data_IF_338974944330
#
_entry.id   IF_338974944330
#
_cell.length_a   1.000
_cell.length_b   1.000
_cell.length_c   1.000
_cell.angle_alpha   90.00
_cell.angle_beta   90.00
_cell.angle_gamma   90.00
#
_symmetry.space_group_name_H-M   'P 1'
#
loop_
_entity.id
_entity.type
_entity.pdbx_description
1 polymer ?
#
# COMPACT_ATOMS: atom_id res chain seq x y z
N UNK A 1 -19.18 27.97 34.51
CA UNK A 1 -19.68 27.43 36.32
C UNK A 1 -18.73 26.41 36.29
N UNK A 2 -17.88 25.82 37.09
CA UNK A 2 -17.41 24.90 37.82
C UNK A 2 -17.85 24.25 39.33
N UNK A 3 -17.98 23.17 39.04
CA UNK A 3 -18.36 22.53 40.73
C UNK A 3 -17.25 22.56 41.12
N UNK A 4 -16.74 23.02 42.41
CA UNK A 4 -15.75 23.03 43.47
C UNK A 4 -15.66 21.87 44.58
N UNK A 5 -16.91 21.07 45.25
CA UNK A 5 -16.93 20.46 45.95
C UNK A 5 -18.32 20.04 46.59
N UNK A 6 -18.43 19.67 47.73
CA UNK A 6 -19.57 19.90 48.48
C UNK A 6 -19.35 20.00 50.06
N UNK A 7 -19.91 20.08 50.56
CA UNK A 7 -20.84 20.59 52.18
C UNK A 7 -21.56 19.64 52.76
N UNK A 8 -21.30 19.70 54.43
CA UNK A 8 -22.65 18.44 54.54
C UNK A 8 -23.61 18.91 55.22
N UNK A 9 -24.37 20.30 54.98
CA UNK A 9 -25.40 20.92 55.36
C UNK A 9 -25.72 22.24 54.54
N UNK A 10 -27.12 22.56 54.22
CA UNK A 10 -27.48 23.93 53.90
C UNK A 10 -27.07 25.26 54.49
N UNK A 11 -26.82 25.06 56.03
CA UNK A 11 -26.44 26.03 56.78
C UNK A 11 -24.80 26.12 56.74
N UNK A 12 -24.47 25.26 56.13
CA UNK A 12 -22.61 25.35 56.17
C UNK A 12 -22.69 26.05 54.62
N UNK A 13 -23.16 25.57 53.78
CA UNK A 13 -22.93 25.78 52.33
C UNK A 13 -23.91 27.66 52.17
N UNK A 14 -24.61 27.80 52.74
CA UNK A 14 -24.58 29.28 53.31
C UNK A 14 -24.14 30.01 53.46
N UNK A 15 -23.26 29.82 54.54
CA UNK A 15 -21.85 30.38 55.13
C UNK A 15 -20.93 30.42 54.48
N UNK A 16 -20.16 29.27 53.74
CA UNK A 16 -19.25 29.25 52.73
C UNK A 16 -19.78 30.22 51.69
N UNK A 17 -20.69 30.43 50.82
CA UNK A 17 -21.35 31.10 49.96
C UNK A 17 -21.12 32.26 50.31
N UNK A 18 -21.57 33.11 51.57
CA UNK A 18 -21.12 33.92 51.59
C UNK A 18 -20.31 34.63 51.93
N UNK A 19 -19.59 33.57 52.63
CA UNK A 19 -17.87 34.16 52.53
C UNK A 19 -17.14 34.18 51.57
N UNK A 20 -17.45 33.14 50.48
CA UNK A 20 -16.92 33.65 48.53
C UNK A 20 -17.47 34.68 48.64
N UNK A 21 -19.14 34.89 48.11
CA UNK A 21 -19.55 36.65 48.01
C UNK A 21 -18.59 37.66 48.48
N UNK A 22 -18.30 37.74 49.79
CA UNK A 22 -17.42 38.88 50.70
C UNK A 22 -15.73 38.80 49.93
N UNK A 23 -15.78 37.80 49.33
CA UNK A 23 -13.98 37.53 48.83
C UNK A 23 -14.36 37.94 46.89
N UNK A 24 -15.40 38.69 46.61
CA UNK A 24 -15.84 38.67 45.18
C UNK A 24 -15.71 37.88 44.56
N UNK A 25 -16.33 36.49 44.86
CA UNK A 25 -16.09 35.53 44.21
C UNK A 25 -17.54 34.72 43.64
N UNK A 26 -18.25 34.78 42.79
CA UNK A 26 -19.39 34.74 42.45
C UNK A 26 -19.53 33.45 42.43
N UNK A 27 -20.53 33.06 43.00
CA UNK A 27 -20.79 31.49 43.76
C UNK A 27 -22.24 31.56 43.17
N UNK A 28 -22.66 29.92 43.68
CA UNK A 28 -24.10 29.57 44.23
C UNK A 28 -23.81 27.77 44.71
N UNK A 29 -24.74 27.39 45.09
CA UNK A 29 -25.25 26.41 45.97
C UNK A 29 -26.24 25.41 45.50
N UNK A 30 -26.08 24.19 45.40
CA UNK A 30 -27.44 23.37 45.35
C UNK A 30 -27.56 22.01 45.67
N UNK A 31 -28.39 21.89 46.63
CA UNK A 31 -28.82 20.29 47.42
C UNK A 31 -28.66 19.50 46.41
N UNK A 32 -27.94 18.50 46.25
CA UNK A 32 -27.88 17.38 45.77
C UNK A 32 -29.25 16.13 46.54
N UNK A 33 -29.66 16.14 45.27
CA UNK A 33 -31.00 15.17 45.29
C UNK A 33 -30.14 13.33 45.82
N UNK A 34 -30.33 13.05 46.89
CA UNK A 34 -30.87 11.76 47.67
C UNK A 34 -29.61 11.70 48.32
N UNK A 35 -28.69 13.00 48.65
CA UNK A 35 -27.84 12.98 50.02
C UNK A 35 -28.22 13.99 50.56
N UNK A 36 -27.20 14.19 52.00
CA UNK A 36 -27.30 15.57 52.60
C UNK A 36 -26.14 16.71 52.45
N UNK A 37 -25.87 16.17 51.34
CA UNK A 37 -24.84 17.21 50.62
C UNK A 37 -25.02 18.07 50.15
N UNK A 38 -24.27 19.34 49.93
CA UNK A 38 -24.71 20.42 48.79
C UNK A 38 -23.94 20.62 48.49
N UNK A 39 -23.90 20.85 47.25
CA UNK A 39 -22.84 21.30 45.95
C UNK A 39 -22.72 22.45 45.86
N UNK A 40 -21.33 23.32 45.93
CA UNK A 40 -21.29 24.22 45.97
C UNK A 40 -20.37 24.55 44.20
N UNK A 41 -20.72 25.80 43.79
CA UNK A 41 -20.19 26.40 42.23
C UNK A 41 -19.80 27.59 42.37
N UNK A 42 -19.13 27.27 41.37
CA UNK A 42 -18.33 29.05 41.37
C UNK A 42 -18.25 29.19 39.24
N UNK A 43 -18.65 30.56 39.47
CA UNK A 43 -19.09 31.06 38.06
C UNK A 43 -17.46 31.36 37.31
N UNK A 44 -16.86 31.80 37.67
CA UNK A 44 -15.29 32.56 37.35
C UNK A 44 -13.99 30.97 37.10
N UNK A 45 -13.84 31.02 36.20
CA UNK A 45 -12.77 29.51 35.86
C UNK A 45 -11.50 30.21 36.65
N UNK A 46 -11.32 31.25 36.59
CA UNK A 46 -10.08 31.97 37.31
C UNK A 46 -9.67 32.20 38.76
N UNK A 47 -11.05 31.58 39.31
CA UNK A 47 -10.98 32.01 40.71
C UNK A 47 -11.70 30.62 41.48
N UNK A 48 -11.57 29.69 40.77
CA UNK A 48 -11.96 28.23 40.95
C UNK A 48 -10.63 28.11 42.17
N UNK A 49 -9.58 27.76 41.04
CA UNK A 49 -8.37 27.71 42.39
C UNK A 49 -8.24 28.46 43.66
N UNK A 50 -9.08 29.50 44.06
CA UNK A 50 -8.78 30.53 45.24
C UNK A 50 -9.77 29.73 46.16
N UNK A 51 -10.91 29.60 45.10
CA UNK A 51 -12.14 28.91 45.99
C UNK A 51 -12.00 27.18 46.16
N UNK A 52 -11.01 26.78 45.94
CA UNK A 52 -10.92 25.48 46.27
C UNK A 52 -10.05 25.33 47.54
N UNK A 53 -9.23 25.85 47.92
CA UNK A 53 -8.44 26.38 48.56
C UNK A 53 -9.14 27.15 50.10
N UNK A 54 -10.38 27.24 49.67
CA UNK A 54 -10.67 28.59 50.59
C UNK A 54 -12.05 26.95 51.04
N UNK A 55 -11.96 26.48 50.17
CA UNK A 55 -12.78 25.42 50.52
C UNK A 55 -12.51 24.36 51.49
N UNK A 56 -11.27 24.03 51.04
CA UNK A 56 -10.48 22.83 51.99
C UNK A 56 -10.37 23.88 53.37
N UNK A 57 -9.60 24.99 53.57
CA UNK A 57 -9.85 25.01 54.76
C UNK A 57 -11.18 25.47 55.59
N UNK A 58 -12.37 25.29 55.04
CA UNK A 58 -14.05 25.65 55.61
C UNK A 58 -13.96 23.96 55.95
N UNK A 59 -13.74 23.17 55.52
CA UNK A 59 -14.07 21.89 55.59
C UNK A 59 -13.09 21.60 57.00
N UNK A 60 -12.04 22.03 57.20
CA UNK A 60 -11.30 21.78 58.33
C UNK A 60 -11.89 22.46 59.40
N UNK A 61 -12.16 23.78 59.24
CA UNK A 61 -12.87 23.99 60.28
C UNK A 61 -14.32 24.86 59.84
N UNK A 62 -15.41 24.53 59.78
CA UNK A 62 -16.16 25.18 59.45
C UNK A 62 -16.68 26.22 60.34
N UNK A 63 -16.26 26.15 61.56
CA UNK A 63 -17.25 27.34 62.63
C UNK A 63 -16.38 28.34 62.85
N UNK A 64 -15.32 28.40 62.50
CA UNK A 64 -14.23 29.85 62.29
C UNK A 64 -15.15 30.78 62.06
N UNK A 65 -14.85 31.86 63.17
CA UNK A 65 -15.53 33.61 63.07
C UNK A 65 -15.10 34.12 62.15
N UNK A 66 -14.53 33.79 60.95
CA UNK A 66 -14.54 34.37 59.60
C UNK A 66 -15.76 33.87 58.31
N UNK A 67 -16.43 33.19 59.15
CA UNK A 67 -17.32 32.16 58.25
C UNK A 67 -18.93 32.18 58.91
N UNK A 68 -18.63 32.77 59.88
CA UNK A 68 -19.52 33.79 60.41
C UNK A 68 -19.94 34.80 60.26
N UNK A 69 -21.15 34.90 58.89
CA UNK A 69 -21.47 36.18 58.19
C UNK A 69 -22.78 36.50 59.23
N UNK A 70 -23.52 37.88 59.25
CA UNK A 70 -24.57 38.04 59.71
C UNK A 70 -25.69 37.91 58.76
N UNK A 71 -26.53 37.55 58.99
CA UNK A 71 -27.96 36.57 58.37
C UNK A 71 -28.49 37.27 57.18
N UNK A 72 -27.67 38.29 56.47
CA UNK A 72 -28.57 38.82 55.26
C UNK A 72 -27.49 38.60 54.16
N UNK A 73 -27.81 37.75 53.57
CA UNK A 73 -26.64 37.30 52.29
C UNK A 73 -27.98 36.96 51.30
N UNK A 74 -27.59 37.43 49.83
CA UNK A 74 -28.87 37.19 48.87
C UNK A 74 -29.47 36.20 48.45
N UNK A 75 -30.27 35.86 48.20
CA UNK A 75 -30.17 34.39 47.65
C UNK A 75 -29.91 34.09 46.37
N UNK A 76 -29.28 32.95 46.44
CA UNK A 76 -28.45 32.27 45.27
C UNK A 76 -29.44 32.30 43.97
N UNK A 77 -28.75 32.77 42.51
CA UNK A 77 -29.07 32.73 41.57
C UNK A 77 -29.29 31.38 41.43
N UNK A 78 -30.62 31.38 40.72
CA UNK A 78 -30.52 29.71 40.12
C UNK A 78 -29.75 29.59 39.21
N UNK A 79 -28.86 28.40 39.18
CA UNK A 79 -28.12 27.95 37.93
C UNK A 79 -28.88 27.65 36.39
N UNK A 80 -27.63 28.03 35.08
CA UNK A 80 -28.63 28.56 33.85
C UNK A 80 -28.95 26.70 33.33
N UNK A 81 -30.19 26.76 32.91
CA UNK A 81 -30.63 25.28 32.61
C UNK A 81 -29.87 24.84 31.69
N UNK A 82 -28.76 23.63 32.12
CA UNK A 82 -28.34 22.42 31.37
C UNK A 82 -29.09 21.95 30.56
N UNK A 83 -30.27 22.02 30.73
CA UNK A 83 -31.24 20.66 29.88
C UNK A 83 -31.12 21.71 28.53
N UNK A 84 -31.41 22.95 28.22
CA UNK A 84 -31.49 23.41 27.01
C UNK A 84 -29.93 23.10 26.40
N UNK A 85 -29.20 23.34 27.07
CA UNK A 85 -27.84 23.24 25.69
C UNK A 85 -27.90 22.03 25.74
N UNK A 86 -28.19 20.41 26.40
CA UNK A 86 -28.15 18.50 26.24
C UNK A 86 -29.24 18.61 24.97
N UNK A 87 -30.74 19.49 25.01
CA UNK A 87 -31.32 19.48 23.59
C UNK A 87 -30.93 19.83 22.97
N UNK A 88 -29.89 20.67 22.12
CA UNK A 88 -29.63 21.65 21.26
C UNK A 88 -28.72 20.93 20.92
N UNK A 89 -27.83 19.99 21.65
CA UNK A 89 -26.60 19.07 20.89
C UNK A 89 -27.60 18.00 21.00
N UNK A 90 -28.38 17.20 21.08
CA UNK A 90 -28.99 15.99 20.89
C UNK A 90 -30.09 16.13 19.38
N UNK A 91 -30.45 17.61 19.12
CA UNK A 91 -31.26 18.01 18.18
C UNK A 91 -29.91 18.26 16.96
N UNK A 92 -28.47 19.03 17.20
CA UNK A 92 -27.67 18.97 16.29
C UNK A 92 -27.14 17.57 15.91
N UNK A 93 -26.64 16.54 16.82
CA UNK A 93 -27.07 15.23 16.48
C UNK A 93 -27.76 14.59 15.77
N UNK A 94 -28.68 14.57 15.68
CA UNK A 94 -30.10 14.00 14.79
C UNK A 94 -30.07 14.59 13.51
N UNK A 95 -30.33 15.89 13.79
CA UNK A 95 -29.93 16.54 12.46
C UNK A 95 -29.08 16.22 11.51
N UNK A 96 -27.42 16.15 12.27
CA UNK A 96 -26.20 15.94 11.37
C UNK A 96 -26.41 14.37 10.86
N UNK A 97 -27.27 13.38 11.58
CA UNK A 97 -27.36 11.74 11.54
C UNK A 97 -28.85 12.29 10.19
N UNK A 98 -29.71 12.61 9.97
CA UNK A 98 -30.29 13.05 9.23
C UNK A 98 -30.06 13.27 7.87
N UNK A 99 -29.16 14.37 8.21
CA UNK A 99 -28.54 15.06 6.50
C UNK A 99 -27.39 13.74 6.11
N UNK A 100 -27.01 12.76 6.89
CA UNK A 100 -26.23 11.37 5.59
C UNK A 100 -26.84 10.71 5.39
N UNK A 101 -26.85 10.72 3.61
CA UNK A 101 -28.02 10.26 3.16
C UNK A 101 -27.94 8.67 3.42
N UNK A 102 -29.06 8.56 3.62
CA UNK A 102 -29.40 7.16 4.02
C UNK A 102 -29.55 5.81 2.56
N UNK A 103 -28.71 6.33 2.12
CA UNK A 103 -28.25 5.06 0.70
C UNK A 103 -28.30 3.82 1.24
N UNK A 104 -30.40 3.98 0.97
CA UNK A 104 -30.89 2.79 1.35
C UNK A 104 -30.58 1.71 0.14
N UNK A 105 -29.11 1.06 -0.15
CA UNK A 105 -28.61 -0.19 -0.79
C UNK A 105 -29.93 -1.15 -0.80
N UNK A 106 -30.36 -1.02 -1.98
CA UNK A 106 -31.41 -2.61 -2.43
C UNK A 106 -30.73 -3.64 -2.41
N UNK A 107 -30.00 -3.99 -1.27
CA UNK A 107 -29.61 -5.31 -1.42
C UNK A 107 -30.13 -6.42 -1.83
N UNK A 108 -30.37 -6.12 -3.18
CA UNK A 108 -29.91 -7.69 -4.26
C UNK A 108 -28.42 -7.73 -4.59
N UNK A 109 -28.17 -8.34 -3.49
CA UNK A 109 -26.51 -8.61 -3.59
C UNK A 109 -26.50 -10.50 -4.03
N UNK A 110 -27.22 -10.34 -5.31
CA UNK A 110 -26.32 -11.07 -6.06
C UNK A 110 -24.81 -10.38 -5.92
N UNK A 111 -24.44 -11.74 -5.92
CA UNK A 111 -22.73 -11.75 -5.52
C UNK A 111 -22.20 -11.17 -6.75
N UNK A 112 -21.55 -10.26 -6.46
CA UNK A 112 -21.03 -9.21 -7.31
C UNK A 112 -20.13 -10.07 -7.73
N UNK A 113 -20.30 -10.79 -9.23
CA UNK A 113 -19.10 -11.62 -10.14
C UNK A 113 -18.07 -10.47 -10.70
N UNK A 114 -16.51 -10.80 -10.56
CA UNK A 114 -15.86 -9.98 -11.25
C UNK A 114 -14.90 -10.86 -11.80
N UNK A 115 -15.81 -11.37 -12.87
CA UNK A 115 -15.40 -11.95 -14.12
C UNK A 115 -14.07 -11.66 -14.67
N UNK A 116 -13.79 -10.55 -14.66
CA UNK A 116 -11.94 -10.17 -15.19
C UNK A 116 -11.26 -10.19 -14.08
N UNK A 117 -11.46 -9.72 -13.26
CA UNK A 117 -10.31 -10.27 -11.94
C UNK A 117 -10.27 -11.66 -11.73
N UNK A 118 -10.88 -12.55 -11.88
CA UNK A 118 -10.78 -13.80 -11.70
C UNK A 118 -10.57 -14.01 -13.05
N UNK A 119 -10.93 -14.44 -13.97
CA UNK A 119 -9.77 -14.05 -15.59
C UNK A 119 -8.47 -14.49 -15.14
N UNK A 120 -8.16 -12.74 -14.85
CA UNK A 120 -6.68 -12.56 -14.61
C UNK A 120 -5.84 -13.28 -13.72
N UNK A 121 -6.63 -14.02 -12.69
CA UNK A 121 -6.30 -14.39 -11.50
C UNK A 121 -5.77 -16.04 -12.37
N UNK A 122 -6.83 -16.91 -12.61
CA UNK A 122 -7.04 -17.60 -13.25
C UNK A 122 -5.83 -18.11 -14.27
N UNK A 123 -5.50 -17.17 -15.57
CA UNK A 123 -5.01 -17.16 -16.67
C UNK A 123 -3.29 -17.47 -15.62
N UNK A 124 -3.03 -16.22 -14.86
CA UNK A 124 -1.59 -16.10 -14.28
C UNK A 124 -1.05 -17.29 -13.64
N UNK A 125 -2.19 -17.95 -12.79
CA UNK A 125 -2.13 -19.26 -12.00
C UNK A 125 -1.65 -20.17 -12.89
N UNK A 126 -2.72 -20.80 -13.93
CA UNK A 126 -2.84 -21.53 -15.10
C UNK A 126 -0.94 -21.56 -15.78
N UNK A 127 -1.03 -20.61 -16.20
CA UNK A 127 0.62 -20.23 -16.70
C UNK A 127 1.77 -20.22 -15.88
N UNK A 128 1.66 -20.06 -14.32
CA UNK A 128 2.26 -20.85 -13.10
C UNK A 128 2.21 -21.82 -12.97
N UNK A 129 1.53 -22.77 -13.43
CA UNK A 129 1.71 -24.45 -12.53
C UNK A 129 1.91 -24.72 -14.31
N UNK A 130 1.47 -24.20 -15.85
CA UNK A 130 2.30 -25.18 -16.28
C UNK A 130 3.51 -24.69 -16.74
N UNK A 131 4.26 -23.37 -16.27
CA UNK A 131 5.48 -23.31 -16.29
C UNK A 131 6.68 -23.96 -15.10
N UNK A 132 5.62 -24.07 -14.18
CA UNK A 132 6.20 -24.94 -12.92
C UNK A 132 6.07 -26.90 -13.78
N UNK A 133 5.32 -27.36 -13.92
CA UNK A 133 5.31 -28.43 -14.77
C UNK A 133 6.51 -28.82 -15.86
N UNK A 134 6.72 -27.66 -17.02
CA UNK A 134 8.08 -27.62 -17.63
C UNK A 134 9.35 -27.60 -16.74
N UNK A 135 9.53 -26.46 -15.49
CA UNK A 135 10.45 -26.30 -14.97
C UNK A 135 11.10 -27.73 -14.20
N UNK A 136 9.98 -28.07 -13.85
CA UNK A 136 10.27 -29.38 -13.64
C UNK A 136 10.71 -30.78 -14.08
N UNK A 137 9.81 -30.52 -15.48
CA UNK A 137 10.42 -31.81 -16.33
C UNK A 137 11.79 -31.38 -16.91
N UNK A 138 12.39 -30.17 -17.01
CA UNK A 138 14.04 -29.49 -17.10
C UNK A 138 14.46 -30.09 -15.80
N UNK A 139 14.33 -29.63 -14.78
CA UNK A 139 14.89 -30.04 -13.39
C UNK A 139 15.17 -31.15 -13.22
N UNK A 140 14.54 -32.54 -13.86
CA UNK A 140 14.67 -33.75 -13.90
C UNK A 140 15.27 -34.41 -15.21
N UNK A 141 15.62 -33.31 -16.15
CA UNK A 141 16.05 -33.96 -17.27
C UNK A 141 17.88 -33.88 -16.92
N UNK A 142 18.60 -34.58 -16.72
CA UNK A 142 19.83 -34.36 -16.51
C UNK A 142 20.54 -34.18 -17.58
N UNK A 143 21.53 -32.77 -17.70
CA UNK A 143 22.49 -32.16 -18.64
C UNK A 143 22.27 -30.87 -19.54
N UNK A 144 22.13 -30.98 -21.08
CA UNK A 144 22.00 -29.84 -21.58
C UNK A 144 20.26 -29.21 -21.55
N UNK A 145 19.26 -30.24 -21.26
CA UNK A 145 18.44 -29.37 -21.04
C UNK A 145 18.22 -28.95 -19.69
N UNK A 146 18.89 -29.25 -18.51
CA UNK A 146 19.52 -28.25 -17.47
C UNK A 146 20.74 -27.14 -17.97
N UNK A 147 20.89 -27.40 -18.79
CA UNK A 147 21.67 -26.50 -19.83
C UNK A 147 21.58 -25.44 -20.67
N UNK A 148 20.06 -25.81 -20.52
CA UNK A 148 18.61 -24.07 -20.82
C UNK A 148 18.88 -23.47 -19.31
N UNK A 149 19.43 -22.86 -19.28
CA UNK A 149 20.00 -21.86 -17.91
C UNK A 149 19.05 -20.85 -18.01
N UNK A 150 17.83 -21.58 -17.48
CA UNK A 150 16.84 -20.09 -16.75
C UNK A 150 15.73 -19.80 -17.54
N UNK A 151 15.34 -20.74 -18.93
CA UNK A 151 14.05 -20.29 -19.68
C UNK A 151 13.30 -21.77 -19.80
N UNK A 152 12.07 -21.60 -19.49
CA UNK A 152 11.23 -22.82 -20.05
C UNK A 152 10.60 -22.40 -21.25
N UNK A 153 9.99 -23.11 -22.29
CA UNK A 153 9.24 -23.16 -23.45
C UNK A 153 7.96 -21.84 -23.25
N UNK A 154 7.72 -22.39 -21.87
CA UNK A 154 6.59 -21.31 -21.55
C UNK A 154 7.22 -19.46 -22.06
N UNK A 155 8.18 -19.28 -21.11
CA UNK A 155 9.39 -18.09 -20.61
C UNK A 155 9.75 -17.68 -21.95
N UNK A 156 10.25 -18.35 -23.13
CA UNK A 156 10.52 -18.35 -24.26
C UNK A 156 9.77 -17.58 -25.03
N UNK A 157 8.73 -17.78 -25.13
CA UNK A 157 7.42 -17.55 -25.84
C UNK A 157 7.31 -16.35 -25.01
N UNK A 158 6.88 -15.88 -23.85
CA UNK A 158 6.34 -14.88 -23.05
C UNK A 158 7.02 -14.15 -22.73
N UNK A 159 8.20 -14.02 -22.27
CA UNK A 159 9.22 -12.95 -21.89
C UNK A 159 9.67 -11.50 -22.84
N UNK A 160 9.84 -10.69 -22.61
CA UNK A 160 10.00 -9.17 -23.27
C UNK A 160 10.85 -9.38 -24.21
N UNK A 161 12.17 -10.21 -24.02
CA UNK A 161 12.61 -9.93 -25.52
C UNK A 161 13.33 -11.86 -25.04
N UNK A 162 13.76 -12.24 -26.36
CA UNK A 162 15.07 -13.45 -26.62
C UNK A 162 15.91 -13.20 -27.09
N UNK A 163 17.52 -12.65 -26.85
CA UNK A 163 18.13 -12.66 -27.38
C UNK A 163 18.75 -13.45 -28.56
N UNK A 164 19.67 -13.38 -29.41
CA UNK A 164 19.86 -13.78 -30.41
C UNK A 164 21.05 -15.25 -29.97
N UNK A 165 21.65 -14.88 -29.21
CA UNK A 165 23.07 -15.94 -28.18
C UNK A 165 22.14 -17.15 -27.64
N UNK A 166 20.62 -16.89 -27.25
CA UNK A 166 19.87 -17.58 -26.62
C UNK A 166 19.21 -18.51 -28.06
N UNK A 167 18.67 -18.28 -28.60
CA UNK A 167 18.63 -18.38 -29.68
C UNK A 167 19.83 -19.93 -30.74
N UNK A 168 20.71 -18.94 -30.20
CA UNK A 168 22.04 -20.07 -31.06
C UNK A 168 22.43 -21.04 -30.00
N UNK A 169 22.16 -20.70 -29.22
CA UNK A 169 22.59 -21.98 -27.93
C UNK A 169 21.36 -22.63 -27.44
N UNK A 170 20.67 -22.78 -27.67
CA UNK A 170 19.13 -23.53 -28.22
C UNK A 170 19.30 -24.47 -29.27
N UNK A 171 19.75 -23.63 -30.55
CA UNK A 171 19.67 -24.65 -31.65
C UNK A 171 21.29 -25.77 -31.67
N UNK A 172 21.99 -25.18 -30.97
CA UNK A 172 23.52 -26.23 -30.82
C UNK A 172 23.03 -27.51 -29.63
N UNK A 173 21.94 -26.60 -28.82
CA UNK A 173 21.66 -27.53 -27.63
C UNK A 173 21.10 -28.96 -28.83
N UNK A 174 20.39 -28.70 -29.43
CA UNK A 174 18.93 -29.25 -30.48
C UNK A 174 20.18 -30.20 -31.55
N UNK A 175 20.90 -29.28 -32.18
CA UNK A 175 22.17 -29.96 -32.82
C UNK A 175 22.86 -31.34 -32.33
N UNK A 176 23.55 -30.77 -31.24
CA UNK A 176 24.40 -32.05 -31.13
C UNK A 176 23.23 -33.16 -29.49
N UNK A 177 21.90 -33.26 -29.50
CA UNK A 177 21.07 -33.89 -29.24
C UNK A 177 21.52 -34.23 -27.70
N UNK A 178 22.49 -32.83 -26.99
CA UNK A 178 22.99 -33.07 -26.07
C UNK A 178 22.01 -33.41 -24.99
N UNK A 179 22.28 -34.30 -23.76
CA UNK A 179 21.24 -34.27 -22.43
C UNK A 179 22.01 -34.03 -21.31
N UNK A 180 22.98 -34.37 -20.94
CA UNK A 180 23.86 -33.96 -19.70
C UNK A 180 25.16 -33.25 -19.40
N UNK A 181 25.28 -32.41 -18.52
CA UNK A 181 26.23 -31.51 -18.72
C UNK A 181 27.69 -32.23 -18.52
N UNK A 182 27.79 -33.35 -18.52
CA UNK A 182 28.56 -34.65 -18.52
C UNK A 182 28.62 -34.51 -20.22
N UNK A 183 28.16 -34.75 -20.97
CA UNK A 183 27.88 -34.73 -22.65
C UNK A 183 28.35 -33.46 -22.69
N UNK A 184 28.18 -32.30 -22.46
CA UNK A 184 28.73 -31.00 -22.89
C UNK A 184 30.20 -30.78 -22.44
N UNK A 185 30.51 -31.34 -21.55
CA UNK A 185 31.97 -31.43 -20.88
C UNK A 185 32.75 -32.80 -21.30
N UNK A 186 31.92 -33.59 -22.28
CA UNK A 186 33.03 -34.53 -23.58
C UNK A 186 32.71 -34.45 -24.83
N UNK A 187 32.79 -33.24 -24.90
CA UNK A 187 32.34 -32.06 -26.03
C UNK A 187 33.88 -32.15 -26.83
N UNK A 188 34.15 -32.08 -28.23
CA UNK A 188 35.43 -31.48 -28.47
C UNK A 188 35.25 -30.53 -28.08
N UNK A 189 36.83 -29.78 -28.10
CA UNK A 189 37.11 -28.31 -28.01
C UNK A 189 36.53 -27.32 -29.11
N UNK A 190 36.75 -27.98 -30.61
CA UNK A 190 35.74 -27.27 -31.12
C UNK A 190 34.66 -26.44 -31.00
N UNK A 191 33.90 -28.09 -30.94
CA UNK A 191 32.02 -27.74 -30.43
C UNK A 191 31.84 -26.54 -29.68
N UNK A 192 33.00 -27.20 -27.87
CA UNK A 192 32.67 -26.30 -26.96
C UNK A 192 33.05 -24.45 -27.55
N UNK A 193 33.53 -24.25 -28.37
CA UNK A 193 34.51 -23.22 -29.15
C UNK A 193 33.11 -22.57 -29.50
N UNK A 194 32.18 -23.06 -30.44
CA UNK A 194 30.46 -22.87 -30.70
C UNK A 194 29.86 -22.42 -29.71
N UNK A 195 29.60 -22.73 -28.54
CA UNK A 195 28.94 -22.06 -27.42
C UNK A 195 29.73 -21.27 -26.63
N UNK A 196 30.77 -21.08 -26.78
CA UNK A 196 31.80 -19.69 -26.35
C UNK A 196 30.76 -18.59 -27.17
N UNK A 197 31.24 -19.19 -28.72
CA UNK A 197 31.00 -17.84 -29.82
C UNK A 197 29.47 -17.57 -29.21
N UNK A 198 28.64 -18.64 -29.37
CA UNK A 198 27.09 -17.92 -28.93
C UNK A 198 26.56 -16.78 -27.65
N UNK A 199 27.56 -17.23 -26.31
CA UNK A 199 27.76 -17.13 -25.25
C UNK A 199 28.03 -15.81 -25.74
N UNK A 200 29.20 -15.42 -25.99
CA UNK A 200 29.74 -14.00 -26.53
C UNK A 200 29.12 -12.85 -27.67
N UNK A 201 27.52 -13.11 -27.98
CA UNK A 201 26.98 -12.49 -29.13
C UNK A 201 26.49 -11.41 -28.18
N UNK A 202 26.59 -10.39 -28.56
CA UNK A 202 26.32 -8.55 -27.71
C UNK A 202 24.34 -9.37 -27.50
N UNK A 203 24.18 -8.98 -26.08
CA UNK A 203 22.96 -8.73 -25.56
C UNK A 203 22.34 -7.59 -24.46
N UNK A 204 21.67 -7.38 -24.54
CA UNK A 204 20.73 -6.07 -24.19
C UNK A 204 20.88 -6.66 -22.54
N UNK A 205 21.88 -5.94 -21.91
CA UNK A 205 21.66 -6.07 -20.32
C UNK A 205 20.95 -4.88 -19.56
N UNK A 206 20.63 -3.37 -20.14
CA UNK A 206 19.87 -2.33 -20.28
C UNK A 206 21.15 -1.44 -19.81
N UNK A 207 20.82 -0.24 -19.29
CA UNK A 207 21.61 0.94 -18.88
C UNK A 207 22.30 1.21 -18.24
N UNK A 208 21.84 0.32 -17.12
CA UNK A 208 22.66 0.29 -15.51
C UNK A 208 23.82 -0.66 -16.04
N UNK A 209 23.77 -1.62 -16.76
CA UNK A 209 24.74 -1.98 -17.18
C UNK A 209 26.06 -1.33 -17.34
N UNK A 210 25.71 -0.31 -18.47
CA UNK A 210 26.70 0.69 -19.25
C UNK A 210 26.70 1.50 -18.00
N UNK A 211 26.10 2.22 -16.98
CA UNK A 211 26.94 2.89 -16.01
C UNK A 211 27.42 1.77 -14.98
N UNK A 212 27.22 0.66 -14.49
CA UNK A 212 28.28 -0.10 -13.79
C UNK A 212 29.29 -0.22 -14.39
N UNK A 213 29.40 -0.71 -15.61
CA UNK A 213 31.11 -0.75 -16.45
C UNK A 213 31.95 0.69 -16.33
N UNK A 214 31.40 1.71 -16.59
CA UNK A 214 31.87 3.02 -16.22
C UNK A 214 32.31 3.37 -14.76
N UNK A 215 31.56 3.22 -13.86
CA UNK A 215 31.90 3.38 -12.43
C UNK A 215 32.89 2.37 -11.71
N UNK A 216 32.55 0.79 -12.41
CA UNK A 216 33.70 -0.25 -11.44
C UNK A 216 34.60 -1.03 -12.02
N UNK A 217 35.67 -0.72 -11.95
CA UNK A 217 37.15 -0.93 -12.50
C UNK A 217 37.01 -2.76 -12.40
N UNK A 218 37.43 -3.32 -13.69
CA UNK A 218 37.34 -4.78 -13.92
C UNK A 218 35.64 -4.94 -14.77
N UNK A 219 34.90 -4.41 -14.55
CA UNK A 219 33.68 -4.88 -15.56
C UNK A 219 33.94 -4.50 -16.94
N UNK A 220 33.65 -5.66 -17.80
CA UNK A 220 33.76 -5.37 -19.15
C UNK A 220 32.81 -4.71 -19.75
N UNK A 221 33.43 -3.82 -20.58
CA UNK A 221 32.15 -2.51 -21.30
C UNK A 221 31.49 -3.45 -21.68
N UNK A 222 30.05 -3.28 -21.81
CA UNK A 222 29.22 -3.73 -22.95
C UNK A 222 29.09 -3.45 -24.52
N UNK A 223 29.39 -3.90 -24.79
CA UNK A 223 29.10 -3.82 -26.54
C UNK A 223 28.28 -3.52 -26.96
N UNK A 224 27.92 -2.67 -28.58
CA UNK A 224 26.58 -2.24 -28.52
C UNK A 224 25.59 -3.58 -28.90
N UNK A 225 24.39 -3.30 -28.77
CA UNK A 225 23.91 -4.68 -28.55
C UNK A 225 22.27 -4.37 -28.73
N UNK A 226 21.75 -5.27 -29.76
CA UNK A 226 20.49 -4.84 -30.58
C UNK A 226 19.49 -4.96 -29.53
N UNK A 227 18.67 -3.91 -29.38
CA UNK A 227 17.21 -3.96 -28.68
C UNK A 227 16.23 -4.62 -29.56
N UNK A 228 15.06 -4.80 -28.63
CA UNK A 228 13.84 -4.90 -28.66
C UNK A 228 13.47 -6.13 -30.05
N UNK A 229 15.00 -7.38 -29.91
CA UNK A 229 15.15 -8.12 -31.10
C UNK A 229 14.00 -8.89 -31.48
N UNK A 230 12.79 -9.67 -30.58
CA UNK A 230 11.55 -10.56 -30.86
C UNK A 230 10.46 -9.57 -31.02
N UNK A 231 10.48 -8.32 -30.65
CA UNK A 231 9.25 -7.10 -30.98
C UNK A 231 9.28 -6.65 -32.45
N UNK A 232 10.83 -6.38 -33.23
CA UNK A 232 11.07 -6.00 -33.97
C UNK A 232 10.60 -7.41 -35.28
N UNK A 233 10.46 -8.03 -34.84
CA UNK A 233 9.91 -9.45 -35.71
C UNK A 233 8.53 -9.65 -35.32
N UNK A 234 7.77 -8.63 -35.01
CA UNK A 234 6.28 -8.82 -35.10
C UNK A 234 5.92 -9.50 -33.48
N UNK A 235 6.83 -9.89 -32.89
CA UNK A 235 6.01 -10.61 -31.36
C UNK A 235 5.60 -9.47 -30.48
N UNK A 236 4.52 -7.97 -30.56
CA UNK A 236 4.37 -7.36 -30.11
C UNK A 236 3.41 -7.74 -28.23
N UNK A 237 3.04 -9.34 -28.77
CA UNK A 237 2.39 -9.41 -27.20
C UNK A 237 3.38 -9.34 -26.06
N UNK A 238 4.75 -9.61 -26.57
CA UNK A 238 5.85 -9.63 -25.75
C UNK A 238 6.19 -7.73 -24.99
N UNK A 239 5.32 -7.02 -25.56
CA UNK A 239 5.43 -5.57 -24.67
C UNK A 239 4.85 -6.11 -23.45
N UNK A 240 3.38 -6.83 -23.03
CA UNK A 240 2.72 -7.19 -21.77
C UNK A 240 3.05 -8.56 -21.67
N UNK A 241 3.21 -9.61 -21.96
CA UNK A 241 2.86 -10.89 -21.78
C UNK A 241 3.90 -11.20 -20.10
N UNK A 242 5.11 -10.37 -20.63
CA UNK A 242 6.21 -11.09 -19.32
C UNK A 242 5.35 -10.78 -17.88
N UNK A 243 4.01 -9.75 -17.96
CA UNK A 243 3.13 -9.67 -16.58
C UNK A 243 2.24 -10.67 -16.29
N UNK A 244 2.46 -11.90 -17.03
CA UNK A 244 1.60 -12.56 -16.42
C UNK A 244 2.39 -14.10 -15.80
N UNK A 245 3.62 -13.99 -16.59
CA UNK A 245 4.89 -14.68 -16.27
C UNK A 245 5.32 -14.49 -14.41
N UNK A 246 5.40 -16.04 -13.58
CA UNK A 246 5.79 -15.44 -12.28
C UNK A 246 6.55 -16.59 -11.76
N UNK A 247 7.76 -16.22 -10.89
CA UNK A 247 8.81 -17.14 -10.46
C UNK A 247 8.94 -17.56 -8.91
N UNK A 248 8.36 -18.71 -8.80
CA UNK A 248 8.32 -18.87 -7.45
C UNK A 248 6.88 -19.01 -6.81
N UNK A 249 6.26 -19.60 -5.54
CA UNK A 249 5.03 -19.47 -4.94
C UNK A 249 5.13 -18.32 -4.43
N UNK A 250 5.67 -18.04 -3.63
CA UNK A 250 5.59 -16.59 -2.72
C UNK A 250 4.88 -15.74 -3.89
N UNK A 251 5.94 -15.42 -5.12
CA UNK A 251 5.76 -14.43 -5.86
C UNK A 251 4.32 -14.24 -6.85
N UNK A 252 3.85 -15.76 -6.99
CA UNK A 252 2.56 -15.45 -7.72
C UNK A 252 1.13 -15.49 -6.19
N UNK A 253 1.77 -15.58 -5.06
CA UNK A 253 0.14 -15.45 -4.16
C UNK A 253 0.10 -14.15 -3.72
N UNK A 254 1.32 -13.76 -3.43
CA UNK A 254 1.44 -11.93 -3.42
C UNK A 254 0.87 -11.29 -4.35
N UNK A 255 1.48 -11.59 -5.86
CA UNK A 255 0.71 -10.27 -6.82
C UNK A 255 -0.54 -11.14 -6.95
N UNK A 256 -1.41 -12.31 -6.98
CA UNK A 256 -2.91 -12.22 -6.70
C UNK A 256 -3.40 -12.25 -5.64
N UNK A 257 -3.02 -11.97 -4.49
CA UNK A 257 -3.42 -11.41 -3.32
C UNK A 257 -3.56 -9.75 -3.44
N UNK A 258 -3.13 -9.11 -4.02
CA UNK A 258 -3.12 -8.02 -4.56
C UNK A 258 -4.11 -7.31 -5.81
N UNK A 259 -3.86 -8.57 -7.08
CA UNK A 259 -4.35 -8.13 -7.76
C UNK A 259 -6.59 -8.66 -7.80
N UNK A 260 -6.19 -9.33 -6.59
CA UNK A 260 -8.03 -9.84 -6.13
C UNK A 260 -8.06 -8.22 -5.29
N UNK A 261 -7.71 -7.65 -4.30
CA UNK A 261 -7.91 -6.22 -3.84
C UNK A 261 -8.06 -5.38 -4.80
N UNK A 262 -7.57 -4.94 -5.62
CA UNK A 262 -7.26 -3.48 -6.09
C UNK A 262 -8.14 -3.76 -7.44
N UNK A 263 -7.81 -5.13 -8.02
CA UNK A 263 -8.68 -4.98 -9.34
C UNK A 263 -10.38 -5.28 -8.76
N UNK A 264 -10.74 -5.93 -8.41
CA UNK A 264 -12.30 -5.89 -7.95
C UNK A 264 -12.64 -4.61 -7.47
N UNK A 265 -12.30 -3.72 -6.99
CA UNK A 265 -11.89 -2.07 -6.89
C UNK A 265 -12.49 -1.59 -8.08
N UNK A 266 -11.78 -1.57 -8.92
CA UNK A 266 -11.84 -1.03 -10.13
C UNK A 266 -12.91 -1.81 -11.06
N UNK A 267 -13.43 -3.05 -10.92
CA UNK A 267 -14.18 -4.09 -11.61
C UNK A 267 -15.59 -3.29 -11.23
N UNK A 268 -15.97 -3.20 -9.80
CA UNK A 268 -16.98 -2.48 -8.93
C UNK A 268 -17.48 -1.44 -9.73
N UNK A 269 -16.14 -0.49 -10.53
CA UNK A 269 -16.52 0.96 -10.73
C UNK A 269 -16.38 1.42 -12.23
N UNK A 270 -15.78 0.53 -12.82
CA UNK A 270 -15.49 0.98 -14.67
C UNK A 270 -15.99 -0.31 -15.02
N UNK A 271 -16.22 -0.11 -16.55
CA UNK A 271 -16.53 -1.55 -17.21
C UNK A 271 -15.21 -2.04 -17.82
N UNK A 272 -15.50 -2.95 -18.34
CA UNK A 272 -14.18 -3.75 -18.40
C UNK A 272 -13.14 -3.34 -19.23
N UNK A 273 -13.58 -2.94 -20.39
CA UNK A 273 -12.86 -2.74 -21.24
C UNK A 273 -11.79 -1.28 -21.01
N UNK A 274 -12.31 -0.45 -19.64
CA UNK A 274 -11.36 0.81 -19.52
C UNK A 274 -10.19 -0.28 -18.52
N UNK A 275 -10.61 -1.06 -17.92
CA UNK A 275 -9.85 -1.92 -16.84
C UNK A 275 -8.83 -2.26 -17.67
N UNK A 276 -9.29 -3.15 -18.52
CA UNK A 276 -8.10 -3.93 -19.74
C UNK A 276 -7.18 -2.67 -20.11
N UNK A 277 -7.62 -1.97 -20.43
CA UNK A 277 -7.06 -0.79 -20.93
C UNK A 277 -5.83 -0.12 -20.22
N UNK A 278 -6.41 -0.13 -18.66
CA UNK A 278 -5.44 0.33 -17.77
C UNK A 278 -4.33 -0.55 -17.13
N UNK A 279 -4.26 -1.95 -17.52
CA UNK A 279 -3.84 -3.07 -17.01
C UNK A 279 -2.60 -3.09 -17.84
N UNK A 280 -2.99 -3.50 -19.45
CA UNK A 280 -2.34 -3.13 -20.69
C UNK A 280 -1.42 -1.74 -20.69
N UNK A 281 -1.89 -0.66 -20.34
CA UNK A 281 -0.78 0.72 -20.68
C UNK A 281 -0.08 0.54 -19.39
N UNK A 282 -0.38 0.34 -18.12
CA UNK A 282 0.82 -0.56 -17.19
C UNK A 282 1.76 -0.99 -17.19
N UNK A 283 1.48 -2.00 -17.79
CA UNK A 283 1.84 -3.18 -17.58
C UNK A 283 3.18 -2.93 -18.99
N UNK A 284 2.81 -2.68 -20.41
CA UNK A 284 3.62 -1.83 -21.12
C UNK A 284 4.40 -1.03 -20.73
N UNK A 285 4.13 -0.59 -19.96
CA UNK A 285 5.07 1.23 -19.97
C UNK A 285 6.08 0.46 -18.82
N UNK A 286 5.66 0.00 -17.92
CA UNK A 286 6.69 -0.89 -16.57
C UNK A 286 7.41 -1.42 -17.20
N UNK A 287 7.29 -2.74 -18.10
CA UNK A 287 8.09 -3.50 -18.71
C UNK A 287 8.66 -3.04 -19.87
N UNK A 288 8.33 -2.31 -20.75
CA UNK A 288 9.55 -1.38 -21.79
C UNK A 288 10.52 -0.76 -20.65
N UNK A 289 10.42 -0.13 -19.41
CA UNK A 289 11.14 0.72 -18.65
C UNK A 289 12.03 -0.40 -18.12
N UNK A 290 11.06 -1.54 -17.56
CA UNK A 290 12.01 -2.32 -16.85
C UNK A 290 13.30 -3.12 -18.05
N UNK A 291 12.73 -3.60 -19.45
CA UNK A 291 13.64 -3.70 -20.53
C UNK A 291 15.23 -2.35 -20.56
N UNK A 292 14.67 -1.40 -20.53
CA UNK A 292 15.47 -0.34 -20.76
C UNK A 292 16.75 0.03 -19.99
N UNK A 293 16.23 -0.68 -18.33
CA UNK A 293 17.19 -0.29 -17.70
C UNK A 293 17.92 -1.17 -17.29
N UNK A 294 17.52 -2.82 -17.14
CA UNK A 294 17.91 -4.09 -16.85
C UNK A 294 18.28 -5.23 -17.52
N UNK A 295 17.24 -5.11 -19.13
CA UNK A 295 17.50 -5.80 -20.10
C UNK A 295 16.11 -6.90 -19.59
N UNK A 296 15.87 -8.26 -20.50
CA UNK A 296 14.70 -8.45 -20.77
C UNK A 296 14.45 -10.00 -19.87
N UNK A 297 15.55 -10.11 -18.55
CA UNK A 297 15.26 -11.04 -17.56
C UNK A 297 14.38 -10.53 -16.45
N UNK A 298 12.71 -10.13 -16.44
CA UNK A 298 12.11 -10.45 -15.82
C UNK A 298 10.66 -10.40 -15.88
N UNK A 299 10.08 -10.66 -15.05
CA UNK A 299 8.88 -11.19 -15.17
C UNK A 299 7.59 -10.83 -13.79
N UNK A 300 6.35 -10.62 -13.86
CA UNK A 300 5.52 -10.93 -12.97
C UNK A 300 4.20 -9.55 -12.71
N UNK A 301 3.35 -9.89 -12.40
CA UNK A 301 2.06 -8.82 -12.12
C UNK A 301 2.20 -7.54 -11.32
N UNK A 302 3.27 -7.17 -10.89
CA UNK A 302 3.78 -6.82 -9.22
C UNK A 302 4.13 -5.34 -10.14
N UNK A 303 4.27 -4.79 -11.38
CA UNK A 303 3.89 -3.64 -11.97
C UNK A 303 2.80 -3.11 -12.38
N UNK A 304 1.92 -3.60 -13.02
CA UNK A 304 0.48 -4.21 -12.45
C UNK A 304 0.39 -3.56 -10.88
N UNK A 305 0.35 -4.32 -10.19
CA UNK A 305 -0.25 -3.92 -8.86
C UNK A 305 -0.08 -2.63 -8.55
N UNK A 306 1.62 -2.46 -8.73
CA UNK A 306 1.95 -0.71 -8.16
C UNK A 306 1.27 0.06 -8.85
N UNK A 307 1.13 -0.28 -10.61
CA UNK A 307 0.23 1.03 -10.98
C UNK A 307 -0.87 0.99 -10.28
N UNK A 308 -1.86 0.10 -10.50
CA UNK A 308 -3.00 0.00 -9.65
C UNK A 308 -3.56 0.74 -8.49
N UNK A 309 -2.85 0.45 -7.44
CA UNK A 309 -2.21 1.28 -6.31
C UNK A 309 -1.96 2.94 -6.57
N UNK A 310 -1.26 3.20 -7.29
CA UNK A 310 -1.28 4.41 -7.86
C UNK A 310 -2.36 5.50 -8.37
N UNK A 311 -3.05 4.28 -9.17
CA UNK A 311 -4.29 4.89 -10.17
C UNK A 311 -5.47 5.09 -8.31
N UNK A 312 -5.28 4.49 -7.67
CA UNK A 312 -6.29 4.18 -6.90
C UNK A 312 -6.02 5.00 -5.84
N UNK A 313 -5.39 5.52 -5.51
CA UNK A 313 -4.15 6.40 -4.66
C UNK A 313 -5.17 8.15 -5.10
N UNK A 314 -4.75 8.27 -6.41
CA UNK A 314 -4.72 9.62 -7.28
C UNK A 314 -6.44 9.45 -7.28
N UNK A 315 -6.81 8.46 -7.83
CA UNK A 315 -8.47 8.75 -7.56
C UNK A 315 -8.89 8.86 -6.70
N UNK A 316 -8.44 8.29 -5.62
CA UNK A 316 -9.79 8.94 -4.32
C UNK A 316 -9.31 10.22 -3.81
N UNK A 317 -7.94 10.91 -4.29
CA UNK A 317 -7.63 12.34 -3.98
C UNK A 317 -8.72 13.36 -5.45
N UNK A 318 -8.72 12.58 -6.72
CA UNK A 318 -9.35 14.10 -7.51
C UNK A 318 -10.89 13.72 -7.71
N UNK A 319 -11.04 12.21 -7.55
CA UNK A 319 -12.45 11.56 -7.73
C UNK A 319 -13.09 10.97 -6.38
N UNK A 320 -13.01 11.62 -5.23
CA UNK A 320 -13.69 10.83 -3.97
C UNK A 320 -14.88 10.27 -4.23
N UNK A 321 -16.12 10.62 -4.88
CA UNK A 321 -17.31 10.56 -4.93
C UNK A 321 -17.10 9.08 -5.82
N UNK A 322 -16.44 8.99 -6.74
CA UNK A 322 -16.16 7.69 -7.57
C UNK A 322 -15.84 6.24 -6.32
N UNK A 323 -15.64 6.60 -4.93
CA UNK A 323 -15.51 5.74 -3.54
C UNK A 323 -14.38 4.54 -3.44
N UNK A 324 -13.02 5.04 -4.23
CA UNK A 324 -12.35 4.20 -3.93
C UNK A 324 -11.67 3.94 -2.56
N UNK A 325 -12.05 3.01 -1.90
CA UNK A 325 -11.61 2.67 -0.41
C UNK A 325 -10.29 2.02 -0.24
N UNK A 326 -8.99 3.09 -0.42
CA UNK A 326 -7.52 2.49 -0.03
C UNK A 326 -7.23 3.05 1.06
N UNK A 327 -7.17 2.09 2.21
CA UNK A 327 -6.63 2.55 3.69
C UNK A 327 -5.34 2.56 3.95
N UNK A 328 -4.99 3.56 5.21
CA UNK A 328 -3.63 3.67 4.85
C UNK A 328 -2.75 2.86 5.10
N UNK A 329 -3.45 2.01 5.63
CA UNK A 329 -2.23 1.09 6.62
C UNK A 329 -1.86 -0.06 4.89
N UNK A 330 -2.85 -0.15 4.09
CA UNK A 330 -2.54 -0.99 2.43
C UNK A 330 -1.39 -0.18 1.68
N UNK A 331 -1.57 1.42 1.84
CA UNK A 331 -0.73 2.22 1.44
C UNK A 331 1.15 1.34 1.88
N UNK A 332 0.68 2.25 3.13
CA UNK A 332 1.67 1.86 4.63
C UNK A 332 2.52 0.92 3.87
N UNK A 333 2.00 -0.33 3.90
CA UNK A 333 2.39 -1.88 3.80
C UNK A 333 2.92 -2.18 2.38
N UNK A 334 2.69 -1.27 1.29
CA UNK A 334 2.81 -1.49 -0.23
C UNK A 334 4.00 -0.44 -0.76
N UNK A 335 4.22 0.45 0.15
CA UNK A 335 5.60 1.07 0.57
C UNK A 335 6.39 1.01 1.42
N UNK A 336 6.15 0.55 2.15
CA UNK A 336 7.35 -0.80 2.60
C UNK A 336 7.87 -1.99 1.56
N UNK A 337 6.75 -2.88 1.18
CA UNK A 337 7.53 -3.56 0.73
C UNK A 337 8.13 -3.16 -0.37
N UNK A 338 7.55 -2.61 -1.21
CA UNK A 338 8.83 -1.84 -2.28
C UNK A 338 9.85 -1.09 -2.09
N UNK A 339 10.03 -0.30 -0.70
CA UNK A 339 11.74 -0.05 -0.31
C UNK A 339 12.17 -1.13 0.20
N UNK A 340 11.20 -2.18 0.57
CA UNK A 340 12.17 -3.37 1.54
C UNK A 340 12.76 -4.04 0.29
N UNK A 341 11.85 -4.30 -0.79
CA UNK A 341 12.27 -4.96 -1.87
C UNK A 341 13.69 -4.22 -3.27
N UNK A 342 13.54 -2.90 -2.96
CA UNK A 342 14.78 -2.40 -3.32
C UNK A 342 15.96 -2.47 -2.33
N UNK A 343 15.68 -2.14 -1.30
CA UNK A 343 17.06 -2.40 -0.16
C UNK A 343 17.73 -3.75 -0.36
N UNK A 344 17.10 -4.82 -0.84
CA UNK A 344 17.37 -6.32 -0.82
C UNK A 344 18.06 -6.32 -2.18
N UNK A 345 17.93 -5.68 -2.99
CA UNK A 345 18.54 -5.57 -4.87
C UNK A 345 19.85 -4.57 -4.20
N UNK A 346 19.58 -3.73 -3.87
CA UNK A 346 20.77 -2.93 -3.10
C UNK A 346 22.12 -3.83 -2.59
N UNK A 347 21.79 -4.43 -1.72
CA UNK A 347 22.26 -5.14 -0.90
C UNK A 347 22.81 -6.14 -1.70
N UNK A 348 22.19 -7.44 -2.64
CA UNK A 348 22.64 -8.23 -3.64
C UNK A 348 23.70 -7.52 -4.02
N UNK A 349 23.48 -6.12 -5.03
CA UNK A 349 24.28 -5.64 -5.99
C UNK A 349 25.79 -5.13 -5.00
N UNK A 350 25.74 -4.64 -3.89
CA UNK A 350 26.76 -4.41 -3.01
C UNK A 350 27.49 -6.18 -2.74
N UNK A 351 27.15 -6.29 -2.19
CA UNK A 351 27.44 -8.41 -2.03
C UNK A 351 28.09 -8.59 -3.70
N UNK A 352 27.15 -8.64 -4.68
CA UNK A 352 28.25 -9.19 -6.12
C UNK A 352 29.31 -8.28 -6.19
N UNK A 353 29.22 -6.68 -5.98
CA UNK A 353 30.33 -6.08 -5.90
C UNK A 353 32.00 -6.35 -5.65
N UNK A 354 31.23 -6.73 -4.12
CA UNK A 354 32.34 -7.52 -3.30
C UNK A 354 32.76 -9.20 -3.51
N UNK A 355 32.50 -9.86 -4.52
CA UNK A 355 32.39 -11.17 -5.09
C UNK A 355 31.74 -12.03 -4.20
N UNK A 356 31.07 -11.82 -3.29
CA UNK A 356 30.63 -12.31 -2.62
C UNK A 356 29.80 -13.31 -2.83
N UNK A 357 28.67 -13.10 -3.78
CA UNK A 357 27.55 -13.97 -4.29
C UNK A 357 27.70 -13.85 -5.60
N UNK A 358 27.26 -14.44 -6.42
CA UNK A 358 27.44 -15.03 -8.43
C UNK A 358 25.82 -14.43 -8.24
N UNK A 359 24.62 -14.61 -7.10
CA UNK A 359 23.20 -14.14 -7.49
C UNK A 359 22.43 -13.27 -7.39
N UNK A 360 22.43 -12.15 -8.03
CA UNK A 360 21.45 -11.37 -7.82
C UNK A 360 20.45 -11.51 -7.69
N UNK A 361 19.11 -11.31 -6.61
CA UNK A 361 17.89 -11.26 -7.12
C UNK A 361 17.01 -10.63 -8.10
N UNK A 362 16.67 -10.89 -9.28
CA UNK A 362 16.36 -10.06 -10.58
C UNK A 362 14.92 -8.98 -9.78
N UNK A 363 14.73 -7.87 -9.10
CA UNK A 363 13.78 -7.73 -8.78
C UNK A 363 13.37 -6.78 -9.65
N UNK A 364 11.97 -6.48 -10.30
CA UNK A 364 11.68 -5.61 -11.12
C UNK A 364 11.74 -4.41 -10.46
N UNK A 365 12.53 -3.66 -9.94
CA UNK A 365 12.13 -2.50 -8.91
C UNK A 365 11.56 -0.90 -10.38
N UNK A 366 12.51 -1.32 -11.43
CA UNK A 366 12.11 0.01 -12.60
C UNK A 366 10.39 0.00 -12.86
N UNK A 367 10.00 -1.42 -12.79
CA UNK A 367 8.36 -1.65 -12.94
C UNK A 367 7.90 -1.26 -11.83
N UNK A 368 8.39 -1.57 -11.08
CA UNK A 368 7.66 -0.89 -9.68
C UNK A 368 7.17 0.30 -9.73
N UNK A 369 7.97 1.24 -9.87
CA UNK A 369 8.42 2.27 -9.79
C UNK A 369 7.28 3.28 -10.66
N UNK A 370 7.50 2.87 -12.33
CA UNK A 370 7.03 3.00 -13.45
C UNK A 370 5.75 3.31 -13.49
N UNK A 371 5.02 1.65 -13.11
CA UNK A 371 4.65 0.62 -13.11
C UNK A 371 3.00 2.46 -11.92
N UNK A 372 3.43 2.21 -10.61
CA UNK A 372 3.13 3.07 -10.14
C UNK A 372 3.01 4.24 -10.81
N UNK A 373 4.26 5.74 -11.27
CA UNK A 373 3.65 6.70 -12.16
C UNK A 373 2.66 6.65 -12.80
N UNK A 374 2.85 5.61 -13.98
CA UNK A 374 2.16 5.40 -14.84
C UNK A 374 0.90 5.14 -14.70
N UNK A 375 0.02 4.22 -13.52
CA UNK A 375 -1.34 3.84 -13.14
C UNK A 375 -1.51 5.46 -12.25
N UNK A 376 -1.03 6.62 -11.28
CA UNK A 376 -1.45 7.51 -11.30
C UNK A 376 -1.52 8.71 -11.79
N UNK A 377 -0.78 8.76 -13.26
CA UNK A 377 -1.21 9.62 -14.18
C UNK A 377 -2.39 9.29 -15.33
N UNK A 378 -2.49 7.91 -15.79
CA UNK A 378 -4.01 7.46 -15.95
C UNK A 378 -4.73 7.73 -14.83
N UNK A 379 -5.26 7.59 -13.74
CA UNK A 379 -6.02 8.77 -13.03
C UNK A 379 -6.32 9.65 -13.22
N UNK A 380 -5.23 10.49 -13.93
CA UNK A 380 -6.12 11.68 -14.19
C UNK A 380 -6.48 12.16 -15.51
N UNK A 381 -7.11 11.63 -16.44
CA UNK A 381 -7.20 10.89 -17.74
C UNK A 381 -8.84 11.19 -17.41
N UNK A 382 -9.54 11.98 -18.07
CA UNK A 382 -11.06 11.54 -18.05
C UNK A 382 -11.67 10.44 -18.26
N UNK A 383 -11.21 9.76 -19.48
CA UNK A 383 -11.64 8.52 -20.08
C UNK A 383 -11.80 7.48 -19.38
N UNK A 384 -10.79 7.63 -18.23
CA UNK A 384 -10.94 5.91 -17.12
C UNK A 384 -11.94 6.74 -16.04
N UNK A 385 -12.53 7.93 -16.01
CA UNK A 385 -13.78 8.26 -14.91
C UNK A 385 -14.28 7.64 -14.88
N UNK A 386 -15.29 6.89 -13.61
CA UNK A 386 -16.68 6.47 -13.42
C UNK A 386 -17.59 7.06 -14.17
N UNK A 387 -18.18 6.31 -15.29
CA UNK A 387 -19.65 6.77 -15.94
C UNK A 387 -20.48 7.77 -14.87
N UNK A 388 -21.12 8.65 -14.84
CA UNK A 388 -22.38 8.89 -14.61
C UNK A 388 -22.94 8.09 -14.83
N UNK A 389 -23.94 7.22 -13.83
CA UNK A 389 -24.84 6.30 -13.94
C UNK A 389 -26.19 6.47 -15.00
#
# INVERSE_FOLDING_TARGET
>A
MRLIGTVESEKQAFRFYSYLLKQGINTTYEPVQEKKEVSIWVYDEEMVGKALSALEAFNQNPDDPKYQTADSAPTPPEPPDLTRERKIEEEGKREQRALRPQLRVKTTRAAASHPLTIFVIVLCVALFFWNSVQQAALSKADGAVGLRIGMTPVMQKLMFDYPESNKQIDHLLEEYSLKSVEEFKALPQEEKAKFQAAENIPTWHGVLAIFLSKVKKGVAEQAPAPMFTSIKTGQLWRLFTPTLLHAGFLHILFNMAWAWILLKQLESRLPKWKIILIVLLIGITSNVAQYLVSGPYFLGFSGVVCGLVGFIWVRQKVAPWEGYPLQKMTIIFILVFVLAMFVLELFSLILSAYQMTDTTPQIANTAHIIGGLAGALLARIPIFARGLP
#
